data_IF_713660038142
#
_entry.id   IF_713660038142
#
_cell.length_a   1.000
_cell.length_b   1.000
_cell.length_c   1.000
_cell.angle_alpha   90.00
_cell.angle_beta   90.00
_cell.angle_gamma   90.00
#
_symmetry.space_group_name_H-M   'P 1'
#
loop_
_entity.id
_entity.type
_entity.pdbx_description
1 polymer ?
#
# COMPACT_ATOMS: atom_id res chain seq x y z
N UNK A 1 -10.87 -16.22 -15.68
CA UNK A 1 -10.97 -17.63 -15.19
C UNK A 1 -11.65 -17.51 -13.82
N UNK A 2 -12.67 -17.95 -13.72
CA UNK A 2 -12.53 -18.67 -12.24
C UNK A 2 -12.15 -19.63 -11.89
N UNK A 3 -12.16 -19.76 -10.36
CA UNK A 3 -11.04 -20.41 -9.78
C UNK A 3 -11.88 -20.31 -8.08
N UNK A 4 -11.22 -21.40 -7.19
CA UNK A 4 -11.98 -21.10 -5.56
C UNK A 4 -12.00 -20.19 -5.13
N UNK A 5 -11.09 -19.33 -5.48
CA UNK A 5 -11.14 -18.03 -4.57
C UNK A 5 -11.33 -17.10 -5.15
N UNK A 6 -11.92 -16.42 -6.43
CA UNK A 6 -12.18 -15.61 -7.31
C UNK A 6 -13.25 -15.80 -8.52
N UNK A 7 -14.20 -15.72 -9.22
CA UNK A 7 -15.16 -15.66 -9.73
C UNK A 7 -15.30 -14.21 -10.68
N UNK A 8 -15.66 -14.52 -11.58
CA UNK A 8 -15.78 -13.22 -13.24
C UNK A 8 -17.20 -12.77 -12.86
N UNK A 9 -17.33 -11.59 -13.07
CA UNK A 9 -18.44 -10.58 -12.28
C UNK A 9 -19.17 -10.09 -13.65
N UNK A 10 -19.49 -8.92 -13.97
CA UNK A 10 -20.02 -8.06 -15.30
C UNK A 10 -18.93 -6.97 -15.05
N UNK A 11 -18.23 -6.93 -16.22
CA UNK A 11 -17.40 -5.22 -15.53
C UNK A 11 -15.63 -5.78 -14.97
N UNK A 12 -16.09 -6.84 -14.31
CA UNK A 12 -14.68 -7.19 -13.61
C UNK A 12 -14.53 -8.64 -12.62
N UNK A 13 -14.12 -8.90 -11.43
CA UNK A 13 -13.66 -10.15 -10.91
C UNK A 13 -14.25 -9.58 -8.80
N UNK A 14 -14.70 -10.58 -8.53
CA UNK A 14 -15.02 -11.10 -7.22
C UNK A 14 -14.38 -11.74 -6.30
N UNK A 15 -13.90 -12.15 -5.32
CA UNK A 15 -14.07 -12.82 -4.27
C UNK A 15 -15.62 -14.08 -4.00
N UNK A 16 -14.93 -15.28 -3.95
CA UNK A 16 -16.03 -15.96 -3.88
C UNK A 16 -16.57 -16.12 -2.29
N UNK A 17 -15.74 -15.45 -0.84
CA UNK A 17 -16.14 -15.45 0.06
C UNK A 17 -15.82 -13.93 0.57
N UNK A 18 -16.20 -13.08 -0.24
CA UNK A 18 -16.44 -11.56 0.08
C UNK A 18 -17.94 -11.44 -0.02
N UNK A 19 -18.57 -10.02 0.08
CA UNK A 19 -19.82 -9.23 0.17
C UNK A 19 -20.25 -9.48 -1.04
N UNK A 20 -19.67 -9.72 -2.36
CA UNK A 20 -20.52 -9.22 -4.02
C UNK A 20 -20.38 -10.37 -4.28
N UNK A 21 -21.65 -10.38 -4.80
CA UNK A 21 -22.21 -11.52 -5.44
C UNK A 21 -22.07 -11.55 -7.39
N UNK A 22 -22.34 -12.17 -8.04
CA UNK A 22 -22.14 -11.89 -9.34
C UNK A 22 -23.26 -10.58 -10.16
N UNK A 23 -24.19 -10.72 -9.62
CA UNK A 23 -24.96 -8.95 -9.86
C UNK A 23 -24.23 -8.13 -9.27
N UNK A 24 -23.28 -7.90 -8.92
CA UNK A 24 -23.01 -6.40 -7.98
C UNK A 24 -22.35 -5.94 -9.25
N UNK A 25 -23.25 -4.51 -9.59
CA UNK A 25 -22.49 -3.94 -10.37
C UNK A 25 -22.09 -2.24 -10.31
N UNK A 26 -21.29 -1.69 -10.74
CA UNK A 26 -21.06 -0.56 -10.74
C UNK A 26 -22.03 0.89 -9.83
N UNK A 27 -23.08 0.52 -10.03
CA UNK A 27 -24.20 1.02 -9.72
C UNK A 27 -24.15 1.46 -7.93
N UNK A 28 -24.17 -0.14 -7.83
CA UNK A 28 -24.24 -0.87 -6.32
C UNK A 28 -23.05 -0.52 -5.32
N UNK A 29 -21.91 0.10 -5.94
CA UNK A 29 -20.44 0.75 -5.34
C UNK A 29 -20.26 2.08 -5.39
N UNK A 30 -21.50 2.78 -6.51
CA UNK A 30 -21.52 4.30 -6.14
C UNK A 30 -22.62 4.59 -5.05
N UNK A 31 -24.01 3.48 -4.80
CA UNK A 31 -24.49 3.77 -3.55
C UNK A 31 -24.02 3.55 -2.48
N UNK A 32 -23.08 2.67 -2.30
CA UNK A 32 -22.01 2.11 -0.72
C UNK A 32 -20.99 3.76 -0.76
N UNK A 33 -20.96 4.24 -1.88
CA UNK A 33 -20.05 5.91 -2.23
C UNK A 33 -20.70 6.84 -1.66
N UNK A 34 -21.95 6.75 -1.55
CA UNK A 34 -23.36 8.19 -1.68
C UNK A 34 -23.92 7.52 -0.34
N UNK A 35 -23.64 6.65 0.09
CA UNK A 35 -24.17 6.53 1.92
C UNK A 35 -24.21 7.42 2.59
N UNK A 36 -24.41 8.18 3.62
CA UNK A 36 -24.56 9.19 4.60
C UNK A 36 -23.41 8.70 5.76
N UNK A 37 -23.42 6.79 5.73
CA UNK A 37 -22.71 6.46 6.78
C UNK A 37 -21.40 6.19 6.33
N UNK A 38 -20.76 6.65 4.92
CA UNK A 38 -19.28 6.36 4.38
C UNK A 38 -18.57 7.18 4.94
N UNK A 39 -17.67 6.83 5.60
CA UNK A 39 -16.49 7.85 6.15
C UNK A 39 -15.41 8.15 5.21
N UNK A 40 -15.55 8.96 4.61
CA UNK A 40 -14.98 9.58 3.71
C UNK A 40 -13.34 9.55 4.01
N UNK A 41 -12.59 8.63 3.45
CA UNK A 41 -10.71 8.98 3.84
C UNK A 41 -9.88 9.88 2.69
N UNK A 42 -10.38 9.94 1.74
CA UNK A 42 -9.90 10.58 0.30
C UNK A 42 -10.66 11.01 -0.43
N UNK A 43 -10.76 12.53 -0.96
CA UNK A 43 -11.41 12.67 -1.89
C UNK A 43 -10.45 13.44 -2.76
N UNK A 44 -10.26 12.88 -4.08
CA UNK A 44 -9.35 13.60 -5.07
C UNK A 44 -9.99 13.79 -6.62
N UNK A 45 -10.02 14.38 -7.37
CA UNK A 45 -9.45 14.49 -8.67
C UNK A 45 -9.44 13.28 -9.38
N UNK A 46 -8.50 12.17 -8.80
CA UNK A 46 -8.06 10.70 -9.43
C UNK A 46 -8.65 10.05 -8.59
N UNK A 47 -8.83 10.07 -7.66
CA UNK A 47 -9.74 8.89 -6.43
C UNK A 47 -10.32 9.03 -5.13
N UNK A 48 -11.79 8.39 -5.06
CA UNK A 48 -11.83 8.52 -3.83
C UNK A 48 -12.08 7.00 -3.28
N UNK A 49 -11.53 7.23 -1.90
CA UNK A 49 -11.48 6.09 -0.95
C UNK A 49 -12.51 6.69 0.49
N UNK A 50 -13.28 5.79 0.50
CA UNK A 50 -14.12 5.76 1.40
C UNK A 50 -14.34 4.00 2.43
N UNK A 51 -14.06 4.68 3.55
CA UNK A 51 -14.84 2.97 4.74
C UNK A 51 -16.05 2.89 4.44
N UNK A 52 -17.16 1.99 3.95
CA UNK A 52 -18.17 1.80 3.48
C UNK A 52 -18.85 0.92 4.06
N UNK A 53 -19.87 0.57 4.62
CA UNK A 53 -20.93 -0.86 5.00
C UNK A 53 -21.13 -1.52 3.82
N UNK A 54 -21.05 -3.19 3.36
CA UNK A 54 -21.45 -4.02 2.49
C UNK A 54 -21.65 -5.14 3.41
N UNK A 55 -23.26 -5.46 3.32
CA UNK A 55 -23.70 -6.80 4.07
C UNK A 55 -22.86 -6.77 5.76
N UNK A 56 -23.31 -5.48 6.57
CA UNK A 56 -22.94 -5.54 7.91
C UNK A 56 -21.50 -5.51 8.25
N UNK A 57 -20.45 -5.82 7.20
CA UNK A 57 -19.08 -5.08 7.38
C UNK A 57 -18.54 -4.24 6.92
N UNK A 58 -17.68 -3.52 8.01
CA UNK A 58 -17.16 -2.44 7.12
C UNK A 58 -15.62 -2.84 5.73
N UNK A 59 -15.97 -2.35 4.87
CA UNK A 59 -14.88 -2.53 3.81
C UNK A 59 -14.08 -1.09 3.40
N UNK A 60 -13.30 -1.38 2.64
CA UNK A 60 -12.20 0.32 2.40
C UNK A 60 -12.71 -0.16 0.64
N UNK A 61 -13.48 1.04 -0.06
CA UNK A 61 -13.81 1.19 -1.35
C UNK A 61 -12.89 2.17 -1.93
N UNK A 62 -12.61 2.09 -3.25
CA UNK A 62 -11.45 2.79 -3.73
C UNK A 62 -12.11 3.39 -5.47
N UNK A 63 -12.70 4.05 -5.71
CA UNK A 63 -12.87 4.62 -7.09
C UNK A 63 -11.57 5.57 -7.63
N UNK A 64 -11.21 4.75 -8.80
CA UNK A 64 -10.17 5.38 -9.59
C UNK A 64 -11.38 6.32 -10.55
N UNK A 65 -10.61 7.38 -10.95
CA UNK A 65 -11.43 8.19 -12.08
C UNK A 65 -10.27 8.50 -13.32
N UNK A 66 -10.36 8.50 -14.39
CA UNK A 66 -9.33 8.85 -15.88
C UNK A 66 -9.33 10.29 -15.34
N UNK A 67 -8.49 11.31 -15.18
CA UNK A 67 -8.13 12.47 -15.57
C UNK A 67 -8.42 12.93 -16.93
N UNK A 68 -8.05 12.02 -17.75
CA UNK A 68 -7.84 12.81 -19.29
C UNK A 68 -8.09 11.42 -20.49
N UNK A 69 -8.65 12.11 -21.62
CA UNK A 69 -8.60 11.01 -22.82
C UNK A 69 -7.31 10.09 -23.45
N UNK A 70 -6.24 10.71 -22.79
CA UNK A 70 -5.24 10.54 -23.22
C UNK A 70 -4.94 8.95 -22.00
N UNK A 71 -5.46 9.23 -21.12
CA UNK A 71 -4.91 8.14 -19.89
C UNK A 71 -6.10 6.76 -19.98
N UNK A 72 -7.10 7.22 -20.85
CA UNK A 72 -7.46 6.00 -21.52
C UNK A 72 -7.21 5.32 -21.79
N UNK A 73 -6.84 6.07 -23.27
CA UNK A 73 -5.40 5.25 -24.19
C UNK A 73 -4.73 4.20 -23.80
N UNK A 74 -4.13 4.93 -22.90
CA UNK A 74 -3.00 4.07 -21.75
C UNK A 74 -3.86 3.11 -21.15
N UNK A 75 -4.86 2.67 -20.90
CA UNK A 75 -5.46 2.01 -20.19
C UNK A 75 -5.82 0.45 -21.44
N UNK A 76 -5.56 0.89 -22.19
CA UNK A 76 -6.47 -0.19 -23.83
C UNK A 76 -4.69 -1.14 -23.70
N UNK A 77 -3.36 -0.86 -23.52
CA UNK A 77 -2.09 -1.30 -23.16
C UNK A 77 -1.86 -1.65 -22.27
N UNK A 78 -2.38 -1.23 -20.97
CA UNK A 78 -2.24 -1.11 -19.46
C UNK A 78 -3.21 -1.48 -18.20
N UNK A 79 -3.09 -3.12 -17.55
CA UNK A 79 -4.55 -2.85 -16.26
C UNK A 79 -4.36 -1.81 -15.87
N UNK A 80 -5.45 -1.10 -16.00
CA UNK A 80 -5.81 0.17 -14.90
C UNK A 80 -5.68 0.16 -13.70
N UNK A 81 -5.46 0.77 -13.04
CA UNK A 81 -5.15 1.00 -11.52
C UNK A 81 -5.94 0.14 -10.80
N UNK A 82 -7.40 -0.05 -10.68
CA UNK A 82 -7.88 -0.75 -9.92
C UNK A 82 -7.52 -2.52 -10.14
N UNK A 83 -7.63 -2.73 -11.56
CA UNK A 83 -6.90 -4.34 -11.73
C UNK A 83 -5.59 -4.58 -11.28
N UNK A 84 -4.79 -3.27 -11.52
CA UNK A 84 -3.54 -3.86 -10.82
C UNK A 84 -3.42 -3.76 -8.94
N UNK A 85 -4.61 -3.38 -8.61
CA UNK A 85 -4.41 -3.27 -7.12
C UNK A 85 -5.30 -4.71 -6.62
N UNK A 86 -6.05 -5.11 -7.57
CA UNK A 86 -6.39 -6.19 -7.57
C UNK A 86 -5.77 -7.86 -7.31
N UNK A 87 -4.69 -7.67 -8.35
CA UNK A 87 -3.99 -8.82 -8.84
C UNK A 87 -2.72 -8.79 -7.73
N UNK A 88 -2.42 -7.51 -7.63
CA UNK A 88 -1.07 -7.32 -6.93
C UNK A 88 -1.61 -7.36 -5.36
N UNK A 89 -2.80 -7.25 -4.65
CA UNK A 89 -3.31 -7.81 -3.37
C UNK A 89 -3.27 -9.25 -3.36
N UNK A 90 -3.77 -9.91 -4.12
CA UNK A 90 -3.71 -11.26 -4.19
C UNK A 90 -2.37 -11.94 -4.49
N UNK A 91 -1.20 -11.55 -5.18
CA UNK A 91 -0.17 -11.83 -5.57
C UNK A 91 0.57 -11.47 -3.96
N UNK A 92 0.88 -10.53 -3.48
CA UNK A 92 1.08 -10.14 -2.12
C UNK A 92 0.51 -11.28 -0.98
N UNK A 93 -0.59 -11.49 -0.98
CA UNK A 93 -0.93 -12.56 0.01
C UNK A 93 -0.57 -13.89 -0.20
N UNK A 94 -0.64 -13.98 -1.37
CA UNK A 94 0.40 -15.79 -2.17
C UNK A 94 1.46 -15.95 -1.48
N UNK A 95 2.09 -14.36 -1.44
CA UNK A 95 3.74 -14.74 -1.03
C UNK A 95 3.29 -14.59 0.30
N UNK A 96 2.58 -14.33 1.27
CA UNK A 96 2.63 -14.36 2.72
C UNK A 96 2.80 -12.72 3.32
N UNK A 97 2.61 -11.74 2.23
CA UNK A 97 2.46 -10.51 2.59
C UNK A 97 1.33 -9.74 3.45
N UNK A 98 1.75 -9.46 4.49
CA UNK A 98 0.51 -8.66 5.49
C UNK A 98 -0.27 -7.57 4.51
N UNK A 99 -1.54 -7.65 3.95
CA UNK A 99 -2.11 -6.44 2.91
C UNK A 99 -3.38 -6.86 3.14
N UNK A 100 -4.47 -6.20 3.38
CA UNK A 100 -5.73 -6.18 3.30
C UNK A 100 -6.16 -7.38 1.79
N UNK A 101 -7.12 -7.97 2.15
CA UNK A 101 -7.70 -8.94 0.86
C UNK A 101 -8.87 -8.17 0.24
N UNK A 102 -8.08 -8.28 -1.21
CA UNK A 102 -8.81 -7.74 -2.34
C UNK A 102 -10.34 -8.37 -2.21
N UNK A 103 -11.31 -7.45 -2.53
CA UNK A 103 -12.99 -8.09 -2.27
C UNK A 103 -13.50 -8.48 -3.52
N UNK A 104 -13.35 -7.12 -4.29
CA UNK A 104 -14.18 -6.76 -5.60
C UNK A 104 -13.21 -6.14 -6.45
N UNK A 105 -12.96 -6.16 -8.21
CA UNK A 105 -12.45 -5.08 -9.16
C UNK A 105 -13.60 -4.83 -10.36
N UNK A 106 -14.03 -3.75 -10.21
CA UNK A 106 -14.96 -3.24 -11.55
C UNK A 106 -14.76 -2.33 -12.10
N UNK A 107 -14.87 -2.09 -13.62
CA UNK A 107 -14.93 -1.32 -14.59
C UNK A 107 -16.04 -1.00 -14.74
N UNK A 108 -16.10 0.57 -14.81
CA UNK A 108 -17.05 1.01 -16.21
C UNK A 108 -16.52 1.25 -17.36
N UNK A 109 -17.48 1.24 -18.59
CA UNK A 109 -16.72 0.98 -20.07
C UNK A 109 -17.64 2.08 -20.73
N UNK A 110 -17.11 3.15 -21.25
CA UNK A 110 -17.31 3.94 -22.58
C UNK A 110 -17.10 3.64 -23.93
N UNK A 111 -17.94 3.43 -24.92
CA UNK A 111 -17.36 3.07 -26.16
C UNK A 111 -16.44 1.47 -25.79
N UNK A 112 -16.53 0.57 -24.93
CA UNK A 112 -15.45 -0.54 -25.04
C UNK A 112 -14.05 0.70 -24.08
N UNK A 113 -13.77 1.60 -23.55
CA UNK A 113 -12.66 2.25 -22.97
C UNK A 113 -13.22 1.93 -21.62
N UNK A 114 -12.25 1.48 -20.73
CA UNK A 114 -12.66 1.77 -19.30
C UNK A 114 -11.82 3.07 -18.62
N UNK A 115 -13.30 4.13 -18.47
CA UNK A 115 -13.03 4.86 -18.07
C UNK A 115 -12.53 5.50 -16.13
N UNK A 116 -13.90 4.34 -15.36
CA UNK A 116 -13.55 4.34 -14.14
C UNK A 116 -13.34 2.53 -13.38
N UNK A 117 -12.79 2.43 -12.48
CA UNK A 117 -12.50 1.62 -11.93
C UNK A 117 -12.93 1.74 -10.33
N UNK A 118 -13.34 0.51 -9.95
CA UNK A 118 -13.50 0.46 -8.47
C UNK A 118 -12.58 -0.76 -8.27
N UNK A 119 -12.01 -0.39 -6.78
CA UNK A 119 -11.25 -1.95 -6.16
C UNK A 119 -11.98 -1.84 -4.55
N UNK A 120 -12.46 -3.07 -4.34
CA UNK A 120 -12.84 -2.83 -2.54
C UNK A 120 -11.83 -3.68 -2.18
N UNK A 121 -11.17 -3.67 -0.44
CA UNK A 121 -10.55 -4.11 0.07
C UNK A 121 -11.39 -4.66 1.35
N UNK A 122 -10.65 -5.85 2.02
CA UNK A 122 -11.22 -5.87 3.71
C UNK A 122 -10.64 -4.62 4.49
N UNK A 123 -11.31 -3.90 5.62
CA UNK A 123 -11.24 -3.21 6.16
C UNK A 123 -10.17 -3.97 7.25
N UNK A 124 -9.15 -3.29 7.76
CA UNK A 124 -8.37 -3.49 8.33
C UNK A 124 -8.75 -2.57 9.85
N UNK A 125 -8.51 -3.04 11.04
CA UNK A 125 -8.57 -2.32 12.27
C UNK A 125 -7.35 -2.42 12.65
N UNK A 126 -6.75 -0.80 12.59
CA UNK A 126 -5.95 -0.66 12.75
C UNK A 126 -5.76 1.04 12.73
N UNK A 127 -4.30 1.67 12.60
CA UNK A 127 -4.73 3.11 12.31
C UNK A 127 -3.16 3.25 11.36
N UNK A 128 -3.03 4.64 10.94
CA UNK A 128 -1.61 4.57 10.02
C UNK A 128 -0.38 4.73 10.84
N UNK A 129 0.74 4.07 10.12
CA UNK A 129 2.12 3.74 10.71
C UNK A 129 2.26 5.46 11.29
N UNK A 130 2.05 6.26 10.87
CA UNK A 130 2.17 7.54 11.35
C UNK A 130 1.83 8.30 12.36
N UNK A 131 0.15 7.97 12.56
CA UNK A 131 -0.39 8.01 13.93
C UNK A 131 -0.52 7.13 14.84
N UNK A 132 0.09 5.76 14.90
CA UNK A 132 0.23 5.25 15.54
C UNK A 132 1.86 5.39 16.31
N UNK A 133 2.78 5.60 15.50
CA UNK A 133 4.24 5.82 16.45
C UNK A 133 3.78 7.42 16.93
N UNK A 134 3.15 8.29 17.05
CA UNK A 134 2.90 10.20 17.22
C UNK A 134 2.13 9.44 18.35
N UNK A 135 1.37 8.36 18.48
CA UNK A 135 0.08 8.42 19.68
C UNK A 135 1.12 7.27 20.84
N UNK A 136 2.06 6.59 20.13
CA UNK A 136 2.61 5.63 20.98
C UNK A 136 3.91 6.54 22.01
N UNK A 137 3.34 6.20 23.44
CA UNK A 137 4.13 6.57 24.87
C UNK A 137 5.53 5.74 25.00
N UNK A 138 5.23 4.18 24.85
CA UNK A 138 6.06 3.07 25.23
C UNK A 138 7.36 2.86 24.42
N UNK A 139 8.69 3.68 24.44
CA UNK A 139 9.68 2.94 23.69
C UNK A 139 9.70 1.46 23.49
N UNK A 140 9.45 1.38 24.04
CA UNK A 140 9.45 -0.77 23.84
C UNK A 140 8.49 -1.26 22.86
N UNK A 141 7.57 -0.58 22.59
CA UNK A 141 6.55 -0.96 21.55
C UNK A 141 7.11 -0.46 20.29
N UNK A 142 7.80 0.95 20.43
CA UNK A 142 7.97 1.68 19.11
C UNK A 142 9.57 1.08 18.57
N UNK A 143 10.27 0.08 19.58
CA UNK A 143 11.16 -0.47 19.31
C UNK A 143 10.46 -1.96 18.66
N UNK A 144 9.86 -2.67 19.07
CA UNK A 144 9.09 -3.36 18.28
C UNK A 144 8.72 -3.43 17.05
N UNK A 145 8.18 -2.47 16.99
CA UNK A 145 7.42 -2.07 15.65
C UNK A 145 8.46 -1.74 14.84
N UNK A 146 9.25 -1.11 14.80
CA UNK A 146 10.58 -1.10 13.64
C UNK A 146 11.17 -2.20 13.81
N UNK A 147 11.29 -3.05 14.76
CA UNK A 147 11.95 -4.70 14.43
C UNK A 147 10.68 -5.22 13.33
N UNK A 148 9.32 -5.06 13.55
CA UNK A 148 8.43 -6.32 12.92
C UNK A 148 8.61 -5.29 11.78
N UNK A 149 8.59 -4.09 11.29
CA UNK A 149 8.45 -3.43 10.08
C UNK A 149 10.25 -3.75 9.58
N UNK A 150 11.06 -3.33 10.00
CA UNK A 150 12.43 -4.07 9.07
C UNK A 150 12.02 -5.38 8.60
N UNK A 151 11.83 -6.61 9.32
CA UNK A 151 11.81 -7.72 8.82
C UNK A 151 10.37 -7.40 7.62
N UNK A 152 9.10 -6.96 7.90
CA UNK A 152 8.26 -7.05 6.61
C UNK A 152 9.01 -6.27 5.43
N UNK A 153 9.90 -5.61 5.38
CA UNK A 153 10.54 -4.90 4.32
C UNK A 153 11.32 -5.87 3.67
N UNK A 154 12.29 -6.43 4.46
CA UNK A 154 13.20 -7.09 4.23
C UNK A 154 12.71 -8.71 3.49
N UNK A 155 11.61 -9.25 4.24
CA UNK A 155 10.67 -10.66 3.65
C UNK A 155 9.88 -10.05 1.99
N UNK A 156 9.77 -8.77 1.81
CA UNK A 156 8.90 -8.17 0.42
C UNK A 156 9.59 -8.28 -0.46
N UNK A 157 11.04 -7.50 -0.13
CA UNK A 157 12.25 -7.56 -1.18
C UNK A 157 12.55 -8.93 -1.51
N UNK A 158 12.96 -10.13 -0.42
CA UNK A 158 13.21 -11.07 -0.30
C UNK A 158 12.41 -12.15 -1.43
N UNK A 159 10.77 -11.63 -1.52
CA UNK A 159 9.75 -12.05 -2.28
C UNK A 159 9.74 -11.46 -3.69
N UNK A 160 10.78 -10.67 -4.09
CA UNK A 160 10.83 -10.02 -5.15
C UNK A 160 9.86 -9.17 -5.02
N UNK A 161 9.52 -8.31 -4.58
CA UNK A 161 8.47 -7.28 -4.31
C UNK A 161 9.11 -5.68 -4.04
N UNK A 162 8.94 -4.67 -4.75
CA UNK A 162 9.27 -3.85 -4.16
C UNK A 162 8.24 -2.63 -4.13
N UNK A 163 8.18 -1.76 -3.77
CA UNK A 163 6.80 -0.29 -3.43
C UNK A 163 7.65 0.56 -3.44
N UNK A 164 7.90 1.25 -4.87
CA UNK A 164 7.78 2.56 -5.59
C UNK A 164 7.77 3.61 -4.50
N UNK A 165 6.94 3.84 -3.60
CA UNK A 165 5.81 4.95 -2.75
C UNK A 165 5.95 4.20 -1.02
N UNK A 166 6.51 3.70 -0.78
CA UNK A 166 7.38 3.04 0.20
C UNK A 166 7.12 4.52 1.32
N UNK A 167 6.01 4.29 1.88
CA UNK A 167 6.48 5.68 2.79
C UNK A 167 4.95 5.39 4.17
N UNK A 168 5.33 5.91 5.33
CA UNK A 168 4.87 5.73 6.56
C UNK A 168 2.67 5.40 6.23
N UNK A 169 2.35 6.84 5.12
CA UNK A 169 1.13 6.65 5.17
C UNK A 169 0.11 5.56 3.93
N UNK A 170 1.41 4.40 3.39
CA UNK A 170 1.15 3.75 2.62
C UNK A 170 1.53 2.13 3.67
N UNK A 171 1.97 2.39 4.91
CA UNK A 171 1.18 0.98 6.21
C UNK A 171 0.81 1.37 7.10
N UNK A 172 -0.09 0.54 7.57
CA UNK A 172 -0.82 0.39 8.93
C UNK A 172 -0.59 -0.74 10.08
N UNK A 173 -0.44 -0.08 11.39
CA UNK A 173 -0.48 -1.21 12.37
C UNK A 173 -1.62 -1.80 12.68
N UNK A 174 -1.66 -2.66 12.62
CA UNK A 174 -3.11 -3.64 13.25
C UNK A 174 -2.43 -4.81 14.17
N UNK A 175 -3.05 -4.73 15.47
CA UNK A 175 -2.74 -5.70 16.62
C UNK A 175 -1.59 -5.81 17.03
N UNK A 176 -0.73 -4.39 16.54
CA UNK A 176 0.79 -4.27 16.65
C UNK A 176 1.35 -4.79 15.28
N UNK A 177 1.04 -5.32 14.53
CA UNK A 177 1.76 -5.76 13.21
C UNK A 177 1.46 -4.85 11.88
N UNK A 178 2.73 -5.08 11.16
CA UNK A 178 2.74 -3.83 10.02
C UNK A 178 1.73 -4.75 8.96
N UNK A 179 0.90 -3.70 8.29
CA UNK A 179 0.38 -4.07 7.09
C UNK A 179 0.28 -3.50 5.91
N UNK A 180 0.67 -3.49 4.65
CA UNK A 180 0.82 -2.79 3.31
C UNK A 180 -0.45 -2.42 2.78
N UNK A 181 -0.27 -1.05 2.57
CA UNK A 181 -1.35 -0.57 1.66
C UNK A 181 -1.43 0.05 0.84
N UNK A 182 -1.94 0.66 0.02
CA UNK A 182 -2.29 1.65 -1.29
C UNK A 182 -0.97 0.91 -2.41
N UNK A 183 -1.78 -0.46 -2.76
CA UNK A 183 -0.31 -1.38 -3.72
C UNK A 183 -0.45 -0.85 -4.96
N UNK A 184 -0.67 0.40 -5.59
CA UNK A 184 -0.31 1.34 -6.99
C UNK A 184 0.93 1.37 -7.59
N UNK A 185 2.19 1.25 -6.33
CA UNK A 185 3.20 1.72 -5.96
C UNK A 185 3.88 0.88 -6.61
N UNK A 186 2.96 -0.46 -5.78
CA UNK A 186 3.59 -2.23 -5.95
C UNK A 186 3.90 -2.79 -7.67
N UNK A 187 5.68 -3.51 -7.37
CA UNK A 187 5.89 -4.06 -8.62
C UNK A 187 6.73 -4.95 -8.12
N UNK A 188 6.18 -6.44 -8.62
CA UNK A 188 6.82 -8.07 -8.30
C UNK A 188 7.65 -7.91 -9.74
N UNK A 189 9.64 -7.65 -9.18
CA UNK A 189 11.03 -7.51 -10.07
C UNK A 189 11.22 -9.83 -9.89
N UNK A 190 12.03 -9.63 -11.07
CA UNK A 190 12.97 -10.71 -10.73
C UNK A 190 14.16 -10.43 -9.35
N UNK A 191 14.30 -9.70 -9.46
CA UNK A 191 15.10 -9.56 -8.15
C UNK A 191 14.93 -7.83 -7.90
N UNK A 192 15.27 -7.82 -6.28
CA UNK A 192 15.15 -6.16 -5.68
C UNK A 192 16.48 -5.12 -5.43
N UNK A 193 16.90 -4.86 -6.73
CA UNK A 193 18.36 -4.21 -6.97
C UNK A 193 19.11 -3.65 -5.19
N UNK A 194 20.00 -3.31 -4.74
CA UNK A 194 20.73 -2.73 -3.76
C UNK A 194 19.49 -1.49 -3.58
N UNK A 195 20.36 -0.41 -5.17
CA UNK A 195 19.65 0.73 -4.95
C UNK A 195 18.08 0.83 -5.76
N UNK A 196 17.16 -0.04 -5.14
CA UNK A 196 15.72 0.12 -5.21
C UNK A 196 15.48 -0.25 -3.71
N UNK A 197 16.51 -1.09 -2.99
CA UNK A 197 15.90 -1.45 -1.38
C UNK A 197 16.74 -0.01 -0.86
N UNK A 198 17.27 0.35 -1.04
CA UNK A 198 17.89 1.78 -0.12
C UNK A 198 16.69 3.01 -0.38
N UNK A 199 16.40 2.95 -1.53
CA UNK A 199 15.45 4.36 -1.76
C UNK A 199 13.94 4.08 -1.07
N UNK A 200 13.99 2.86 -1.01
CA UNK A 200 12.45 2.53 -0.32
C UNK A 200 12.77 2.44 1.35
N UNK A 201 13.66 2.13 1.57
CA UNK A 201 13.91 2.50 3.04
C UNK A 201 14.13 4.36 2.96
N UNK A 202 14.73 4.46 2.41
CA UNK A 202 15.17 5.71 2.34
C UNK A 202 13.80 6.83 2.59
N UNK A 203 12.98 6.47 2.09
CA UNK A 203 11.33 6.95 1.69
C UNK A 203 10.72 6.96 2.97
N UNK A 204 10.30 5.55 3.75
CA UNK A 204 10.18 5.42 4.71
C UNK A 204 10.48 6.29 5.91
N UNK A 205 12.15 6.31 5.98
CA UNK A 205 13.05 6.75 6.47
C UNK A 205 12.51 8.61 6.88
N UNK A 206 11.87 9.21 5.58
CA UNK A 206 11.89 10.38 5.31
C UNK A 206 10.28 10.67 5.58
N UNK A 207 9.89 9.80 6.10
CA UNK A 207 7.88 10.36 6.99
C UNK A 207 8.28 10.11 8.29
N UNK A 208 9.42 10.56 8.89
CA UNK A 208 9.85 10.52 9.95
C UNK A 208 11.23 11.41 10.44
N UNK A 209 11.01 12.56 9.32
CA UNK A 209 12.85 13.48 9.58
C UNK A 209 12.12 14.33 11.04
N UNK A 210 10.98 14.64 10.77
CA UNK A 210 10.12 15.30 12.13
C UNK A 210 9.89 14.85 13.30
N UNK A 211 9.64 13.40 13.11
CA UNK A 211 9.56 13.14 14.48
C UNK A 211 10.30 13.12 15.69
N UNK A 212 10.06 13.23 16.32
CA UNK A 212 10.83 13.26 17.74
C UNK A 212 10.92 12.15 18.66
N UNK A 213 9.74 11.16 18.54
CA UNK A 213 9.24 9.86 18.59
C UNK A 213 10.67 8.39 17.84
N UNK A 214 10.92 8.93 16.55
CA UNK A 214 11.88 8.28 15.89
C UNK A 214 13.46 8.45 15.90
N UNK A 215 13.85 8.51 16.79
CA UNK A 215 15.76 8.89 17.14
C UNK A 215 16.05 8.03 15.80
N UNK A 216 17.38 8.18 15.99
CA UNK A 216 18.58 7.56 15.52
C UNK A 216 18.78 5.93 15.56
N UNK A 217 18.27 6.14 16.89
CA UNK A 217 18.15 4.38 17.51
C UNK A 217 16.97 3.65 16.89
N UNK A 218 15.97 3.84 16.67
CA UNK A 218 14.96 3.33 16.32
C UNK A 218 14.80 3.10 14.61
N UNK A 219 15.75 4.10 14.01
CA UNK A 219 16.21 3.78 12.52
C UNK A 219 17.34 2.91 12.40
N UNK A 220 18.43 2.72 12.96
CA UNK A 220 19.31 1.66 13.07
C UNK A 220 18.60 0.56 13.63
N UNK A 221 18.10 0.66 14.45
CA UNK A 221 17.26 -0.93 14.86
C UNK A 221 16.28 -1.69 13.49
N UNK A 222 15.29 -0.82 13.03
CA UNK A 222 14.55 -1.36 11.73
C UNK A 222 15.73 -1.77 10.88
N UNK A 223 16.82 -1.00 10.62
CA UNK A 223 17.87 -1.29 9.18
C UNK A 223 18.83 -2.62 10.26
N UNK A 224 18.63 -2.82 11.31
CA UNK A 224 19.16 -4.02 11.52
C UNK A 224 18.26 -5.20 11.38
N UNK A 225 16.82 -5.22 11.91
CA UNK A 225 16.16 -5.74 11.09
C UNK A 225 15.69 -6.55 10.24
N UNK A 226 15.84 -5.10 9.28
CA UNK A 226 16.13 -5.70 7.68
C UNK A 226 17.23 -6.39 7.37
N UNK A 227 18.12 -6.33 7.92
CA UNK A 227 19.69 -6.83 7.67
C UNK A 227 19.90 -8.51 8.38
N UNK A 228 19.21 -8.81 9.30
CA UNK A 228 19.24 -9.58 10.25
C UNK A 228 19.49 -11.32 9.45
N UNK A 229 18.12 -11.02 8.22
CA UNK A 229 17.95 -11.95 7.53
C UNK A 229 19.18 -12.70 6.65
N UNK A 230 19.81 -10.97 6.02
CA UNK A 230 20.60 -11.74 4.56
C UNK A 230 22.04 -11.86 4.93
N UNK A 231 22.50 -11.88 5.98
CA UNK A 231 23.99 -11.79 6.50
C UNK A 231 23.89 -13.56 7.22
N UNK A 232 24.02 -14.35 6.83
CA UNK A 232 25.48 -15.51 6.83
C UNK A 232 26.46 -15.20 7.08
N UNK A 233 26.57 -13.53 6.53
CA UNK A 233 28.22 -13.27 6.68
C UNK A 233 27.74 -11.23 7.28
N UNK A 234 28.49 -11.22 8.01
CA UNK A 234 28.64 -9.89 8.61
C UNK A 234 28.78 -8.57 7.47
N UNK A 235 27.18 -8.45 6.75
CA UNK A 235 27.11 -7.68 6.03
C UNK A 235 27.29 -6.06 6.15
N UNK A 236 28.15 -5.24 5.87
CA UNK A 236 28.41 -3.68 6.50
C UNK A 236 27.01 -3.35 6.24
N UNK A 237 26.90 -3.21 7.62
CA UNK A 237 25.50 -2.19 8.08
C UNK A 237 25.92 -0.66 7.91
N UNK A 238 27.02 -0.37 8.11
CA UNK A 238 27.41 0.82 7.55
C UNK A 238 27.28 1.29 6.30
N UNK A 239 27.87 0.52 5.17
CA UNK A 239 27.40 0.76 4.18
C UNK A 239 26.26 0.96 4.32
N UNK A 240 24.89 0.32 4.26
CA UNK A 240 23.62 0.21 4.44
C UNK A 240 23.29 1.75 4.69
N UNK A 241 23.91 2.20 5.95
CA UNK A 241 23.30 3.20 7.01
C UNK A 241 23.66 4.41 5.93
N UNK A 242 25.01 4.56 5.11
CA UNK A 242 25.33 5.30 4.70
C UNK A 242 24.46 5.75 3.44
N UNK A 243 24.33 4.97 2.61
CA UNK A 243 23.07 4.90 1.79
C UNK A 243 22.39 5.05 1.58
N UNK A 244 21.18 4.65 2.89
CA UNK A 244 19.89 4.98 3.19
C UNK A 244 19.83 6.27 3.95
N UNK A 245 21.27 6.94 4.17
CA UNK A 245 20.93 7.96 4.97
C UNK A 245 21.18 9.03 3.66
N UNK A 246 22.07 8.86 2.81
CA UNK A 246 22.43 9.72 1.83
C UNK A 246 21.11 9.72 0.93
N UNK A 247 20.14 8.44 0.32
CA UNK A 247 19.17 8.54 -0.31
C UNK A 247 18.02 9.44 0.30
N UNK A 248 18.04 9.43 1.98
CA UNK A 248 17.21 10.21 2.60
C UNK A 248 16.95 11.50 2.49
N UNK A 249 18.85 12.30 2.72
CA UNK A 249 19.11 13.55 2.41
C UNK A 249 18.39 14.18 0.63
N UNK A 250 19.01 13.29 0.09
CA UNK A 250 18.89 13.60 -1.50
C UNK A 250 16.79 13.34 -1.64
N UNK A 251 16.23 12.94 -0.98
CA UNK A 251 14.50 12.99 -0.76
C UNK A 251 13.83 14.22 -0.26
N UNK A 252 14.57 14.41 1.03
CA UNK A 252 14.56 15.56 1.94
C UNK A 252 14.59 16.96 1.21
N UNK A 253 15.56 16.76 0.17
CA UNK A 253 16.21 18.13 -0.84
C UNK A 253 15.16 18.00 -2.03
N UNK A 254 14.68 16.87 -2.55
CA UNK A 254 13.87 17.44 -3.26
C UNK A 254 12.53 17.55 -3.14
N UNK A 255 12.00 17.06 -1.97
CA UNK A 255 10.36 17.19 -0.95
C UNK A 255 10.73 19.12 -1.13
N UNK A 256 11.61 19.53 -0.32
CA UNK A 256 11.99 20.96 -0.05
C UNK A 256 11.87 22.15 -1.65
N UNK A 257 12.64 21.54 -2.68
CA UNK A 257 12.71 21.90 -3.83
C UNK A 257 11.26 22.22 -4.45
N UNK A 258 10.43 21.19 -4.32
CA UNK A 258 9.03 20.97 -4.57
C UNK A 258 7.71 21.77 -3.81
N UNK A 259 8.04 22.22 -2.32
CA UNK A 259 7.37 23.10 -1.49
C UNK A 259 6.52 22.12 -0.80
N UNK A 260 6.96 20.28 -0.89
CA UNK A 260 6.47 19.36 -0.15
C UNK A 260 6.57 19.08 1.00
N UNK A 261 5.49 19.60 2.30
CA UNK A 261 6.02 19.31 3.27
C UNK A 261 6.33 17.66 3.44
N UNK A 262 7.18 17.61 4.06
CA UNK A 262 7.40 16.01 4.98
C UNK A 262 6.55 15.66 5.88
N UNK A 263 5.44 14.63 5.18
CA UNK A 263 4.31 14.72 6.36
C UNK A 263 4.78 13.06 6.37
#
# INVERSE_FOLDING_TARGET
ANNREFRRIPGGYATTTGPFNPDTTSARLDELLADPAARLLKNSRSSTVAIVQSDGRPIVLKRFRLKTPIAALKNLVRPSAALRSWVLGHNLRDRGLPTPRPLVSLHRYRLGIPYEGYVAFEFVDGCGLADAVAKCEDVRVLRTWADRLGRLIRTMHDRQVSHRDLKAANVMMAAGEPVLVDLVGVTIDRDVPFRTRTRELARLNASFLTSEKVTRTERLRLLRAYMRWALHGRGDWKAWWRAVAAATAAKADRNARRGRVLA
#
